data_IF_135764906486
#
_entry.id   IF_135764906486
#
_cell.length_a   1.000
_cell.length_b   1.000
_cell.length_c   1.000
_cell.angle_alpha   90.00
_cell.angle_beta   90.00
_cell.angle_gamma   90.00
#
_symmetry.space_group_name_H-M   'P 1'
#
loop_
_entity.id
_entity.type
_entity.pdbx_description
1 polymer ?
#
# COMPACT_ATOMS: atom_id res chain seq x y z
N UNK A 1 -8.85 2.10 19.05
CA UNK A 1 -7.73 2.48 17.81
C UNK A 1 -6.83 3.51 18.12
N UNK A 2 -5.54 3.54 18.66
CA UNK A 2 -4.93 4.94 18.42
C UNK A 2 -4.26 5.31 16.87
N UNK A 3 -5.26 6.37 16.63
CA UNK A 3 -4.93 7.25 15.48
C UNK A 3 -3.87 7.94 15.36
N UNK A 4 -3.44 8.86 16.24
CA UNK A 4 -1.99 9.37 16.49
C UNK A 4 -1.10 8.74 15.97
N UNK A 5 -1.32 7.10 17.20
CA UNK A 5 0.03 6.90 16.46
C UNK A 5 0.03 6.01 15.39
N UNK A 6 -1.13 5.50 14.50
CA UNK A 6 -1.14 4.70 13.07
C UNK A 6 -0.59 6.17 12.20
N UNK A 7 -1.32 7.63 12.04
CA UNK A 7 -0.44 8.62 11.54
C UNK A 7 0.59 8.61 11.47
N UNK A 8 1.70 8.50 12.63
CA UNK A 8 2.79 8.77 13.06
C UNK A 8 3.82 7.59 11.80
N UNK A 9 3.17 6.29 12.18
CA UNK A 9 4.00 5.17 11.88
C UNK A 9 3.85 5.21 10.25
N UNK A 10 2.69 5.88 9.43
CA UNK A 10 2.40 5.90 7.96
C UNK A 10 3.96 7.19 7.76
N UNK A 11 3.41 8.11 8.35
CA UNK A 11 4.54 9.05 8.69
C UNK A 11 6.21 8.88 8.25
N UNK A 12 6.38 8.20 9.14
CA UNK A 12 7.59 7.20 8.62
C UNK A 12 8.26 6.75 7.93
N UNK A 13 7.00 5.93 7.07
CA UNK A 13 7.18 5.07 5.99
C UNK A 13 7.33 6.07 4.77
N UNK A 14 6.05 6.48 4.59
CA UNK A 14 5.90 7.27 3.34
C UNK A 14 6.22 8.42 3.25
N UNK A 15 6.10 9.06 4.37
CA UNK A 15 6.75 10.65 4.00
C UNK A 15 8.39 10.89 3.98
N UNK A 16 8.62 10.09 5.32
CA UNK A 16 10.36 10.22 5.83
C UNK A 16 11.18 9.88 5.09
N UNK A 17 10.83 8.70 4.83
CA UNK A 17 11.79 7.38 4.78
C UNK A 17 11.41 7.60 2.99
N UNK A 18 10.77 7.82 2.37
CA UNK A 18 10.36 7.81 1.04
C UNK A 18 10.32 9.19 0.49
N UNK A 19 9.38 10.02 0.55
CA UNK A 19 8.91 10.96 -0.19
C UNK A 19 7.55 11.71 0.26
N UNK A 20 7.85 12.94 0.58
CA UNK A 20 6.66 14.05 0.90
C UNK A 20 5.97 14.33 -0.13
N UNK A 21 5.94 13.75 -1.55
CA UNK A 21 4.95 13.74 -2.70
C UNK A 21 4.07 12.65 -2.77
N UNK A 22 4.60 11.34 -1.53
CA UNK A 22 3.31 10.69 -1.35
C UNK A 22 2.09 11.47 -0.57
N UNK A 23 0.86 10.40 -0.72
CA UNK A 23 -0.19 10.84 0.02
C UNK A 23 0.14 11.64 1.23
N UNK A 24 -0.59 12.40 1.77
CA UNK A 24 -0.55 12.55 3.50
C UNK A 24 -1.81 12.19 4.02
N UNK A 25 -1.84 11.16 4.54
CA UNK A 25 -3.14 10.72 4.82
C UNK A 25 -3.73 10.76 6.75
N UNK A 26 -4.23 11.41 7.17
CA UNK A 26 -4.97 12.13 8.37
C UNK A 26 -5.40 10.92 9.35
N UNK A 27 -5.32 11.47 10.54
CA UNK A 27 -6.32 10.52 11.20
C UNK A 27 -7.64 10.21 10.82
N UNK A 28 -8.25 11.24 10.31
CA UNK A 28 -9.10 10.83 9.58
C UNK A 28 -9.58 10.22 9.09
N UNK A 29 -8.59 10.41 7.71
CA UNK A 29 -8.79 9.02 6.85
C UNK A 29 -8.62 7.75 7.32
N UNK A 30 -8.07 7.27 8.09
CA UNK A 30 -8.04 6.32 8.70
C UNK A 30 -9.21 5.58 9.23
N UNK A 31 -9.33 6.55 10.35
CA UNK A 31 -10.79 6.32 10.80
C UNK A 31 -11.90 5.92 9.78
N UNK A 32 -12.10 7.01 9.02
CA UNK A 32 -13.12 6.78 7.96
C UNK A 32 -12.59 5.45 6.98
N UNK A 33 -11.62 4.72 6.57
CA UNK A 33 -11.37 3.67 6.00
C UNK A 33 -11.68 2.62 6.80
N UNK A 34 -11.59 2.49 8.46
CA UNK A 34 -12.33 1.19 9.16
C UNK A 34 -13.55 1.37 9.57
N UNK A 35 -14.09 2.75 9.73
CA UNK A 35 -15.25 2.96 9.96
C UNK A 35 -16.64 2.97 9.41
N UNK A 36 -16.17 3.75 7.81
CA UNK A 36 -17.02 3.70 6.99
C UNK A 36 -16.75 3.15 5.54
N UNK A 37 -15.13 2.66 5.53
CA UNK A 37 -14.62 1.55 4.09
C UNK A 37 -14.94 0.25 4.21
N UNK A 38 -15.04 0.09 5.49
CA UNK A 38 -15.63 -1.38 5.98
C UNK A 38 -13.93 -2.20 5.77
N UNK A 39 -12.85 -1.27 5.90
CA UNK A 39 -11.07 -1.90 6.03
C UNK A 39 -11.05 -2.50 7.51
N UNK A 40 -10.25 -3.42 7.33
CA UNK A 40 -9.15 -3.43 9.02
C UNK A 40 -7.98 -2.98 9.11
N UNK A 41 -7.67 -2.84 10.26
CA UNK A 41 -6.84 -2.68 10.61
C UNK A 41 -6.01 -3.60 11.59
N UNK A 42 -5.17 -4.26 11.25
CA UNK A 42 -4.25 -5.35 11.43
C UNK A 42 -3.02 -4.58 12.30
N UNK A 43 -2.51 -4.65 13.64
CA UNK A 43 -1.83 -3.96 14.56
C UNK A 43 -0.75 -4.80 14.78
N UNK A 44 0.64 -4.61 14.94
CA UNK A 44 1.30 -5.07 16.17
C UNK A 44 1.69 -4.72 16.92
N UNK A 45 1.46 -5.55 18.36
CA UNK A 45 1.93 -4.54 19.37
C UNK A 45 3.50 -5.21 20.27
N UNK A 46 3.78 -4.34 20.67
CA UNK A 46 5.33 -4.61 21.40
C UNK A 46 5.05 -5.12 22.90
N UNK A 47 5.96 -5.51 23.65
CA UNK A 47 5.95 -6.03 25.23
C UNK A 47 5.27 -5.05 26.07
N UNK A 48 5.11 -3.80 25.90
CA UNK A 48 4.23 -2.76 26.42
C UNK A 48 2.87 -2.47 26.08
N UNK A 49 2.17 -3.09 25.04
CA UNK A 49 1.47 -2.65 24.27
C UNK A 49 0.97 -1.49 23.40
N UNK A 50 1.97 -1.05 22.98
CA UNK A 50 2.37 0.19 22.06
C UNK A 50 2.35 -0.16 20.50
N UNK A 51 1.89 0.20 19.56
CA UNK A 51 1.73 -0.07 18.32
C UNK A 51 2.86 0.42 17.57
N UNK A 52 3.47 -0.98 17.19
CA UNK A 52 4.45 -0.80 16.60
C UNK A 52 5.18 -0.88 14.61
N UNK A 53 3.77 -1.58 14.47
CA UNK A 53 3.66 -1.53 12.94
C UNK A 53 1.81 -1.45 12.81
N UNK A 54 1.26 -1.42 11.62
CA UNK A 54 -0.11 -1.31 11.02
C UNK A 54 0.39 -1.97 9.75
N UNK A 55 -1.25 -2.79 9.42
CA UNK A 55 -1.21 -2.81 7.51
C UNK A 55 -3.05 -2.64 7.56
N UNK A 56 -3.09 -1.20 6.68
CA UNK A 56 -4.70 -0.98 6.73
C UNK A 56 -4.53 -2.95 5.07
N UNK A 57 -6.19 -3.02 5.36
CA UNK A 57 -6.42 -4.43 4.71
C UNK A 57 -8.07 -4.07 3.95
N UNK A 58 -8.22 -3.74 2.94
CA UNK A 58 -8.87 -4.07 2.10
C UNK A 58 -9.39 -5.31 1.61
N UNK A 59 -10.98 -6.55 1.60
CA UNK A 59 -10.93 -6.98 1.54
C UNK A 59 -11.84 -7.24 0.39
N UNK A 60 -11.67 -7.53 -0.74
CA UNK A 60 -13.53 -7.69 -2.01
C UNK A 60 -13.12 -8.67 -2.77
N UNK A 61 -13.75 -9.69 -2.48
CA UNK A 61 -14.10 -10.99 -2.91
C UNK A 61 -13.15 -11.81 -2.32
N UNK A 62 -11.69 -12.56 -2.76
CA UNK A 62 -10.51 -13.53 -3.15
C UNK A 62 -9.58 -12.30 -3.28
N UNK A 63 -9.31 -11.38 -3.05
CA UNK A 63 -8.26 -10.54 -3.13
C UNK A 63 -8.34 -9.61 -1.97
N UNK A 64 -7.34 -9.44 -1.34
CA UNK A 64 -6.81 -8.70 -0.21
C UNK A 64 -5.87 -7.83 -0.54
N UNK A 65 -6.02 -6.64 -0.29
CA UNK A 65 -5.24 -5.27 -0.51
C UNK A 65 -4.73 -4.80 0.43
N UNK A 66 -3.42 -3.97 0.67
CA UNK A 66 -2.97 -3.50 1.37
C UNK A 66 -2.60 -2.04 0.96
N UNK A 67 -4.09 -1.10 1.08
CA UNK A 67 -3.62 0.49 0.44
C UNK A 67 -2.61 1.50 1.40
N UNK A 68 -2.53 0.61 2.28
CA UNK A 68 -1.46 1.47 3.50
C UNK A 68 -0.79 0.65 5.05
N UNK A 69 0.75 0.93 4.95
CA UNK A 69 0.76 0.77 5.91
C UNK A 69 1.94 1.33 6.93
N UNK A 70 2.30 1.01 7.49
CA UNK A 70 3.25 1.63 8.71
C UNK A 70 4.23 1.02 9.57
N UNK A 71 5.15 1.39 10.13
CA UNK A 71 5.75 0.75 10.95
C UNK A 71 7.42 1.56 11.86
N UNK A 72 7.75 1.54 13.01
CA UNK A 72 8.86 2.00 13.59
C UNK A 72 9.78 2.19 12.87
N UNK A 73 10.55 3.10 11.78
CA UNK A 73 11.79 2.27 11.20
C UNK A 73 13.08 3.30 12.35
N UNK A 74 12.38 3.67 13.15
CA UNK A 74 13.81 3.96 14.13
C UNK A 74 14.25 2.68 15.17
N UNK A 75 13.25 2.16 14.90
CA UNK A 75 14.09 0.14 15.52
C UNK A 75 14.20 -0.59 14.43
N UNK A 76 14.96 -0.65 13.20
CA UNK A 76 15.48 -1.42 12.34
C UNK A 76 15.25 -2.76 12.29
N UNK A 77 16.15 -2.83 13.06
CA UNK A 77 16.81 -4.07 13.86
C UNK A 77 15.80 -5.46 14.28
N UNK A 78 14.28 -4.80 14.56
CA UNK A 78 13.10 -5.67 15.35
C UNK A 78 12.82 -6.37 13.92
N UNK A 79 12.83 -5.82 12.59
CA UNK A 79 12.80 -6.36 11.29
C UNK A 79 11.04 -6.60 11.02
N UNK A 80 10.48 -5.16 11.20
CA UNK A 80 8.86 -4.70 12.02
C UNK A 80 7.99 -5.48 10.50
N UNK A 81 8.55 -5.10 9.33
CA UNK A 81 8.11 -5.10 8.01
C UNK A 81 7.79 -6.38 7.52
N UNK A 82 9.04 -7.41 8.41
CA UNK A 82 8.75 -8.85 7.55
C UNK A 82 7.61 -9.42 8.89
N UNK A 83 7.77 -9.09 10.00
CA UNK A 83 6.98 -9.48 10.98
C UNK A 83 5.33 -9.24 10.60
N UNK A 84 5.20 -7.80 10.10
CA UNK A 84 4.03 -7.61 9.50
C UNK A 84 3.34 -8.00 8.84
N UNK A 85 3.94 -8.56 7.51
CA UNK A 85 3.77 -9.64 6.51
C UNK A 85 3.59 -11.01 6.95
N UNK A 86 4.54 -11.41 8.32
CA UNK A 86 4.12 -12.91 8.13
C UNK A 86 2.41 -12.99 9.13
N UNK A 87 2.64 -11.61 9.61
CA UNK A 87 1.14 -11.87 10.42
C UNK A 87 0.13 -11.73 9.25
N UNK A 88 0.05 -11.05 8.58
CA UNK A 88 -0.75 -10.90 7.23
C UNK A 88 -0.97 -12.41 6.21
N UNK A 89 0.09 -12.47 6.04
CA UNK A 89 0.30 -14.14 5.58
C UNK A 89 -0.56 -15.39 6.11
N UNK A 90 -0.58 -15.18 7.87
CA UNK A 90 -1.34 -16.26 8.64
C UNK A 90 -2.66 -15.72 8.89
N UNK A 91 -3.21 -14.48 8.14
CA UNK A 91 -4.67 -14.03 8.32
C UNK A 91 -5.00 -14.90 6.71
N UNK A 92 -4.60 -14.69 5.57
CA UNK A 92 -4.74 -14.44 4.62
C UNK A 92 -4.69 -16.09 4.21
N UNK A 93 -3.91 -17.27 4.80
CA UNK A 93 -4.15 -18.38 4.56
C UNK A 93 -5.17 -18.98 4.97
N UNK A 94 -5.45 -18.27 5.84
CA UNK A 94 -7.51 -19.19 6.66
C UNK A 94 -8.14 -18.73 5.77
N UNK A 95 -8.27 -17.64 4.97
CA UNK A 95 -9.73 -17.10 4.22
C UNK A 95 -8.97 -17.44 2.79
N UNK A 96 -8.22 -18.29 2.59
CA UNK A 96 -7.47 -18.85 0.79
C UNK A 96 -7.69 -17.67 -0.24
N UNK A 97 -7.31 -16.26 0.13
CA UNK A 97 -7.70 -15.22 -0.63
C UNK A 97 -6.12 -14.84 -1.25
N UNK A 98 -6.39 -14.07 -2.23
CA UNK A 98 -4.74 -13.64 -2.89
C UNK A 98 -4.39 -12.15 -2.74
N UNK A 99 -2.86 -12.02 -2.16
CA UNK A 99 -2.88 -10.74 -1.53
C UNK A 99 -1.79 -9.94 -2.83
N UNK A 100 -2.68 -8.76 -3.39
CA UNK A 100 -2.27 -7.84 -3.55
C UNK A 100 -1.30 -7.22 -2.83
N UNK A 101 -0.28 -7.47 -3.31
CA UNK A 101 1.15 -6.93 -2.49
C UNK A 101 1.42 -5.38 -3.03
N UNK A 102 0.59 -4.70 -3.98
CA UNK A 102 0.65 -3.13 -4.60
C UNK A 102 2.07 -3.18 -5.15
N UNK A 103 2.62 -2.02 -5.80
CA UNK A 103 3.60 -1.67 -5.97
C UNK A 103 5.37 -1.61 -4.71
N UNK A 104 6.23 -1.48 -5.04
CA UNK A 104 7.40 -0.99 -4.43
C UNK A 104 8.30 -2.53 -3.91
N UNK A 105 9.16 -2.53 -3.13
CA UNK A 105 9.96 -3.77 -2.44
C UNK A 105 9.89 -5.00 -2.93
N UNK A 106 9.98 -5.13 -4.53
CA UNK A 106 9.52 -6.11 -5.69
C UNK A 106 10.77 -7.15 -5.39
N UNK A 107 11.75 -7.31 -4.90
CA UNK A 107 12.78 -8.51 -4.54
C UNK A 107 12.50 -8.92 -3.23
N UNK A 108 12.07 -8.31 -2.40
CA UNK A 108 11.32 -8.86 -0.59
C UNK A 108 10.23 -9.97 -1.13
N UNK A 109 9.09 -8.80 -2.29
CA UNK A 109 8.06 -10.02 -2.93
C UNK A 109 8.12 -11.26 -3.38
N UNK A 110 9.20 -11.07 -4.78
CA UNK A 110 9.50 -12.06 -5.53
C UNK A 110 10.14 -13.79 -4.25
N UNK A 111 10.84 -13.14 -3.60
CA UNK A 111 11.43 -13.83 -2.59
C UNK A 111 10.17 -14.58 -1.86
N UNK A 112 8.70 -14.51 -1.73
CA UNK A 112 8.10 -14.99 -1.32
C UNK A 112 6.80 -15.23 -1.80
N UNK A 113 7.00 -15.50 -2.85
CA UNK A 113 6.22 -16.44 -4.08
C UNK A 113 5.28 -15.16 -4.67
N UNK A 114 5.58 -14.06 -4.88
CA UNK A 114 5.32 -12.60 -5.61
C UNK A 114 5.29 -12.47 -6.69
N UNK A 115 4.11 -12.98 -7.85
CA UNK A 115 4.19 -13.06 -9.34
C UNK A 115 3.93 -11.43 -9.58
N UNK A 116 4.95 -10.82 -10.55
CA UNK A 116 4.20 -9.32 -10.69
C UNK A 116 3.17 -9.77 -11.75
N UNK A 117 2.35 -8.59 -11.67
CA UNK A 117 1.06 -8.19 -12.58
C UNK A 117 0.96 -7.22 -12.60
N UNK A 118 0.10 -6.76 -13.85
CA UNK A 118 -0.32 -5.68 -14.64
C UNK A 118 -1.29 -4.72 -13.74
N UNK A 119 -0.88 -4.32 -13.26
CA UNK A 119 -2.22 -3.39 -12.52
C UNK A 119 -2.49 -1.85 -13.66
N UNK A 120 -3.81 -1.49 -13.67
CA UNK A 120 -4.86 -0.51 -14.46
C UNK A 120 -5.32 0.61 -13.59
N UNK A 121 -4.63 1.92 -13.95
CA UNK A 121 -5.41 2.98 -13.18
C UNK A 121 -6.31 3.20 -14.27
N UNK A 122 -7.64 3.77 -14.10
CA UNK A 122 -8.60 4.32 -15.06
C UNK A 122 -8.64 5.87 -14.60
N UNK A 123 -8.33 6.40 -15.12
CA UNK A 123 -8.32 8.19 -15.05
C UNK A 123 -9.29 8.43 -15.93
N UNK A 124 -10.20 9.27 -15.27
CA UNK A 124 -11.79 10.04 -16.55
C UNK A 124 -11.56 11.41 -15.86
N UNK A 125 -11.61 12.46 -16.87
CA UNK A 125 -11.35 13.40 -16.43
C UNK A 125 -13.00 13.88 -16.73
N UNK A 126 -13.11 15.10 -15.54
CA UNK A 126 -14.80 15.48 -15.50
C UNK A 126 -15.06 16.26 -17.04
N UNK A 127 -16.36 15.99 -16.76
CA UNK A 127 -17.26 16.04 -18.26
C UNK A 127 -16.76 17.50 -19.08
N UNK A 128 -16.96 18.44 -17.83
CA UNK A 128 -16.22 19.72 -18.19
C UNK A 128 -15.10 20.20 -18.22
N UNK A 129 -13.83 19.45 -18.31
CA UNK A 129 -12.42 19.32 -18.70
C UNK A 129 -11.71 20.14 -19.29
N UNK A 130 -11.17 21.16 -19.47
CA UNK A 130 -10.62 22.01 -20.06
C UNK A 130 -10.08 21.08 -21.46
N UNK A 131 -9.34 21.68 -22.68
CA UNK A 131 -8.33 20.96 -23.79
C UNK A 131 -6.94 20.50 -22.59
N UNK A 132 -6.63 20.94 -22.42
CA UNK A 132 -5.52 20.89 -21.26
C UNK A 132 -5.13 19.37 -20.58
N UNK A 133 -6.28 19.67 -19.57
CA UNK A 133 -6.43 18.63 -18.75
C UNK A 133 -7.01 17.31 -19.82
N UNK A 134 -7.09 16.97 -20.64
CA UNK A 134 -7.69 16.17 -21.70
C UNK A 134 -6.38 15.65 -22.09
N UNK A 135 -5.22 16.64 -22.94
CA UNK A 135 -4.29 16.39 -23.36
C UNK A 135 -3.28 16.07 -22.56
N UNK A 136 -2.97 16.47 -21.03
CA UNK A 136 -2.42 15.72 -19.92
C UNK A 136 -2.67 14.53 -19.57
N UNK A 137 -4.09 14.28 -19.05
CA UNK A 137 -4.34 12.51 -19.07
C UNK A 137 -4.06 11.63 -20.59
N UNK A 138 -3.84 11.92 -21.59
CA UNK A 138 -3.35 11.58 -22.74
C UNK A 138 -1.90 11.05 -23.03
N UNK A 139 -1.35 12.50 -22.37
CA UNK A 139 0.11 12.18 -21.92
C UNK A 139 0.48 11.32 -21.07
N UNK A 140 -0.03 11.06 -19.79
CA UNK A 140 0.35 10.14 -18.93
C UNK A 140 0.12 8.80 -18.99
N UNK A 141 -1.13 8.67 -19.79
CA UNK A 141 -1.12 7.33 -20.31
C UNK A 141 -0.16 7.13 -21.54
N UNK A 142 0.27 7.87 -22.26
CA UNK A 142 1.38 7.39 -23.45
C UNK A 142 2.78 7.04 -22.36
N UNK A 143 2.68 7.93 -21.23
CA UNK A 143 3.85 7.75 -20.72
C UNK A 143 4.24 6.76 -19.95
N UNK A 144 2.71 6.79 -19.29
CA UNK A 144 2.68 5.23 -18.15
C UNK A 144 2.86 3.45 -18.50
N UNK A 145 2.18 3.66 -20.02
CA UNK A 145 2.34 2.23 -21.09
C UNK A 145 3.44 2.09 -21.11
N UNK A 146 4.59 3.33 -21.05
CA UNK A 146 5.96 2.89 -22.05
C UNK A 146 6.58 2.27 -20.87
N UNK A 147 6.86 3.38 -19.48
CA UNK A 147 7.33 2.64 -18.51
C UNK A 147 6.98 1.69 -17.97
N UNK A 148 5.74 1.06 -17.52
CA UNK A 148 5.06 0.08 -17.15
C UNK A 148 5.58 -1.40 -18.37
N UNK A 149 5.72 -1.38 -19.46
CA UNK A 149 6.14 -2.53 -19.96
C UNK A 149 7.79 -2.86 -20.25
N UNK A 150 8.24 -1.36 -19.66
CA UNK A 150 9.84 -2.00 -19.84
C UNK A 150 10.08 -2.56 -18.87
N UNK A 151 9.59 -1.62 -17.64
CA UNK A 151 9.96 -2.47 -16.55
C UNK A 151 9.62 -4.31 -16.38
N UNK A 152 8.26 -4.32 -16.79
CA UNK A 152 8.36 -5.76 -16.73
C UNK A 152 9.36 -7.00 -17.38
N UNK A 153 9.73 -5.96 -18.58
CA UNK A 153 10.40 -6.98 -19.44
C UNK A 153 11.71 -6.86 -18.78
N UNK A 154 12.19 -5.69 -17.77
CA UNK A 154 13.59 -5.82 -17.68
C UNK A 154 13.85 -6.57 -16.17
N UNK A 155 12.04 -7.22 -15.76
CA UNK A 155 11.94 -8.31 -14.55
C UNK A 155 12.28 -9.63 -14.87
N UNK A 156 11.94 -9.63 -16.23
CA UNK A 156 12.61 -11.02 -16.99
C UNK A 156 11.26 -12.19 -16.85
N UNK A 157 9.88 -11.42 -17.46
CA UNK A 157 9.00 -12.37 -17.09
C UNK A 157 9.32 -13.02 -18.31
#
# INVERSE_FOLDING_TARGET
MELSRIEALYGQVYLEKHSYLNPQYTQKFFDDAVSLMGMRCLCLVDTLDRIVAFSLISHKQRVVTVPALGYDTHDAEQGLYRHLFAALYQELSALGCWLNYSSGAGDFKRKRGGVPTLEYTLLRAPAHSGWMTQGMLKLMERLGSKVTVERMMAWGA
#
